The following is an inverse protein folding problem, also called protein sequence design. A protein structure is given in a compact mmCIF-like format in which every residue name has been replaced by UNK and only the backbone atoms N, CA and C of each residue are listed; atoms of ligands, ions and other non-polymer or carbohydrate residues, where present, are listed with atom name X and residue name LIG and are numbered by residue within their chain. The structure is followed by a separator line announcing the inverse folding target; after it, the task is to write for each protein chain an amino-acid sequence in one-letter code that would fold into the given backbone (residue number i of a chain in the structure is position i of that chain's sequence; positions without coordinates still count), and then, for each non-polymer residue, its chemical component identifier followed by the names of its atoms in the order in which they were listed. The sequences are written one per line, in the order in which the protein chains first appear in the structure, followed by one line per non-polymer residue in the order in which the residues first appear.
data_IF_000554993698
#
_entry.id   IF_000554993698
#
_cell.length_a   1.000
_cell.length_b   1.000
_cell.length_c   1.000
_cell.angle_alpha   90.00
_cell.angle_beta   90.00
_cell.angle_gamma   90.00
#
_symmetry.space_group_name_H-M   'P 1'
#
loop_
_entity.id
_entity.type
_entity.pdbx_description
1 polymer ?
#
# COMPACT_ATOMS: atom_id res chain seq x y z
N UNK A 1 13.05 0.43 -18.28
CA UNK A 1 12.90 1.06 -17.06
C UNK A 1 11.60 1.42 -16.08
N UNK A 2 11.66 0.59 -14.98
CA UNK A 2 10.29 0.96 -14.29
C UNK A 2 10.37 2.37 -13.30
N UNK A 3 9.30 2.51 -13.73
CA UNK A 3 8.77 3.97 -13.16
C UNK A 3 7.71 3.92 -12.44
N UNK A 4 7.61 4.49 -11.18
CA UNK A 4 6.25 4.73 -10.30
C UNK A 4 5.12 5.33 -11.72
N UNK A 5 3.76 4.63 -11.31
CA UNK A 5 2.72 4.87 -11.65
C UNK A 5 2.53 6.77 -11.83
N UNK A 6 2.47 7.05 -12.74
CA UNK A 6 2.19 8.74 -13.08
C UNK A 6 0.99 8.79 -12.35
N UNK A 7 0.07 7.65 -11.44
CA UNK A 7 -1.14 8.32 -11.09
C UNK A 7 -0.87 7.79 -9.66
N UNK A 8 0.60 7.31 -8.71
CA UNK A 8 0.99 7.03 -7.34
C UNK A 8 1.47 8.14 -7.33
N UNK A 9 1.35 8.46 -5.75
CA UNK A 9 1.86 9.58 -5.03
C UNK A 9 3.15 8.70 -4.25
N UNK A 10 3.34 7.30 -4.41
CA UNK A 10 4.57 6.40 -3.47
C UNK A 10 4.78 5.09 -4.64
N UNK A 11 5.86 4.48 -4.43
CA UNK A 11 6.12 3.24 -4.67
C UNK A 11 6.63 2.59 -3.70
N UNK A 12 6.64 1.31 -3.04
CA UNK A 12 6.91 0.72 -1.81
C UNK A 12 7.47 -0.58 -2.51
N UNK A 13 8.77 -1.35 -2.14
CA UNK A 13 9.17 -2.64 -2.41
C UNK A 13 10.43 -2.55 -2.63
N UNK A 14 11.14 -3.47 -3.01
CA UNK A 14 10.31 -4.97 -3.23
C UNK A 14 10.11 -5.74 -1.96
N UNK A 15 10.09 -5.80 -0.66
CA UNK A 15 9.95 -6.16 0.57
C UNK A 15 9.40 -5.29 1.45
N UNK A 16 7.95 -6.37 1.57
CA UNK A 16 6.73 -5.29 2.93
C UNK A 16 7.25 -6.92 3.91
N UNK A 17 8.10 -6.56 4.52
CA UNK A 17 8.25 -7.66 5.22
C UNK A 17 8.68 -7.44 6.68
N UNK A 18 8.90 -7.84 8.00
CA UNK A 18 9.66 -7.93 9.28
C UNK A 18 10.34 -6.95 9.21
N UNK A 19 11.56 -7.42 8.38
CA UNK A 19 12.80 -6.57 8.61
C UNK A 19 13.16 -5.58 8.20
N UNK A 20 11.96 -5.12 7.10
CA UNK A 20 11.92 -3.98 6.77
C UNK A 20 10.85 -3.40 7.29
N UNK A 21 9.76 -3.70 8.13
CA UNK A 21 8.83 -3.02 8.77
C UNK A 21 8.90 -1.77 9.32
N UNK A 22 9.96 -1.24 9.91
CA UNK A 22 10.35 0.11 10.75
C UNK A 22 10.46 0.69 9.24
N UNK A 23 11.53 0.82 8.12
CA UNK A 23 11.59 1.61 7.12
C UNK A 23 10.45 1.92 6.62
N UNK A 24 9.73 0.69 6.01
CA UNK A 24 8.53 1.09 5.33
C UNK A 24 6.89 2.01 6.03
N UNK A 25 7.39 2.08 7.37
CA UNK A 25 6.33 2.53 8.18
C UNK A 25 6.56 4.13 8.19
N UNK A 26 7.89 4.46 8.67
CA UNK A 26 8.57 5.51 8.32
C UNK A 26 8.11 6.45 6.87
N UNK A 27 8.45 5.51 6.00
CA UNK A 27 8.07 6.29 4.52
C UNK A 27 6.18 6.45 4.61
N UNK A 28 5.83 5.57 4.93
CA UNK A 28 4.33 5.62 4.62
C UNK A 28 4.11 6.79 5.37
N UNK A 29 4.28 6.76 6.92
CA UNK A 29 3.67 7.88 7.76
C UNK A 29 4.14 9.28 7.29
N UNK A 30 5.73 9.46 6.61
CA UNK A 30 5.77 10.78 6.16
C UNK A 30 4.98 10.98 4.97
N UNK A 31 4.62 10.27 4.18
CA UNK A 31 3.70 10.05 2.99
C UNK A 31 2.18 10.99 3.20
N UNK A 32 1.63 9.68 4.28
CA UNK A 32 0.60 10.36 5.12
C UNK A 32 -0.14 11.91 5.19
N UNK A 33 1.32 12.15 6.10
CA UNK A 33 1.37 13.61 6.56
C UNK A 33 1.69 14.55 5.54
N UNK A 34 2.57 14.32 4.17
CA UNK A 34 2.80 15.26 2.99
C UNK A 34 1.76 15.15 2.25
N UNK A 35 0.62 13.91 2.00
CA UNK A 35 -0.63 13.71 0.95
C UNK A 35 -1.84 14.53 1.67
N UNK A 36 -2.34 15.65 1.07
CA UNK A 36 -3.81 16.09 0.96
C UNK A 36 -4.33 15.31 -0.01
N UNK A 37 -5.31 14.53 0.84
CA UNK A 37 -6.35 13.72 0.20
C UNK A 37 -5.79 12.28 0.18
N UNK A 38 -6.05 11.77 -0.82
CA UNK A 38 -5.97 10.12 -0.66
C UNK A 38 -4.60 9.99 -1.10
N UNK A 39 -4.31 9.18 -0.49
CA UNK A 39 -2.96 8.66 -0.76
C UNK A 39 -2.62 7.37 -1.46
N UNK A 40 -2.00 7.42 -2.84
CA UNK A 40 -2.00 6.18 -3.98
C UNK A 40 -0.54 5.98 -4.25
N UNK A 41 -0.80 4.37 -4.03
CA UNK A 41 0.84 3.94 -3.99
C UNK A 41 0.80 3.17 -4.60
N UNK A 42 2.07 2.78 -5.60
CA UNK A 42 2.32 1.91 -6.45
C UNK A 42 3.01 0.73 -6.07
N UNK A 43 2.67 -0.46 -5.94
CA UNK A 43 3.00 -1.49 -5.07
C UNK A 43 3.15 -2.93 -6.53
N UNK A 44 3.47 -2.15 -7.45
CA UNK A 44 3.83 -3.56 -8.24
C UNK A 44 5.30 -3.80 -8.14
N UNK A 45 5.90 -3.10 -7.42
CA UNK A 45 7.60 -3.89 -7.42
C UNK A 45 7.60 -5.08 -6.04
N UNK A 46 6.62 -5.21 -5.61
CA UNK A 46 6.69 -5.72 -4.30
C UNK A 46 6.68 -7.23 -4.81
N UNK A 47 7.40 -8.12 -4.26
CA UNK A 47 7.82 -9.43 -4.53
C UNK A 47 7.82 -9.54 -3.09
N UNK A 48 8.04 -9.33 -2.05
CA UNK A 48 8.26 -10.18 -0.71
C UNK A 48 6.76 -9.64 0.46
N UNK A 49 6.24 -9.99 0.96
CA UNK A 49 5.08 -9.57 1.82
C UNK A 49 4.77 -10.99 2.80
N UNK A 50 4.84 -10.11 4.07
CA UNK A 50 4.18 -10.99 5.30
C UNK A 50 3.18 -10.01 5.79
N UNK A 51 2.88 -10.87 7.15
CA UNK A 51 1.57 -10.34 7.50
C UNK A 51 1.90 -8.75 8.22
N UNK A 52 3.23 -8.36 8.50
CA UNK A 52 3.47 -7.15 9.47
C UNK A 52 3.39 -6.37 7.75
N UNK A 53 3.94 -6.31 6.45
CA UNK A 53 3.72 -5.83 5.72
C UNK A 53 2.28 -5.10 5.46
N UNK A 54 1.42 -6.58 5.39
CA UNK A 54 -0.05 -6.17 5.00
C UNK A 54 -0.52 -5.15 6.00
N UNK A 55 -0.42 -5.51 7.40
CA UNK A 55 -0.30 -4.57 8.56
C UNK A 55 -0.57 -3.07 8.64
N UNK A 56 0.78 -3.28 7.91
CA UNK A 56 1.35 -1.22 7.64
C UNK A 56 0.65 -0.82 6.44
N UNK A 57 -0.21 -1.66 5.16
CA UNK A 57 -0.89 -1.27 4.82
C UNK A 57 -2.30 -0.92 5.29
N UNK A 58 -2.69 -1.53 6.20
CA UNK A 58 -3.82 -1.66 7.34
C UNK A 58 -4.48 -0.57 7.65
N UNK A 59 -2.89 -0.21 8.35
CA UNK A 59 -2.99 0.81 9.34
C UNK A 59 -2.62 2.09 8.69
N UNK A 60 -2.29 2.04 7.54
CA UNK A 60 -1.98 3.40 6.72
C UNK A 60 -3.17 3.77 5.89
N UNK A 61 -3.82 2.98 5.97
CA UNK A 61 -5.43 2.72 5.34
C UNK A 61 -6.40 4.00 6.79
N UNK A 62 -6.55 2.66 7.59
CA UNK A 62 -7.01 3.28 8.25
C UNK A 62 -6.89 5.07 8.96
N UNK A 63 -5.33 5.91 9.03
CA UNK A 63 -5.30 6.75 9.09
C UNK A 63 -5.26 7.60 8.30
N UNK A 64 -5.96 7.19 7.34
CA UNK A 64 -6.10 8.00 5.96
C UNK A 64 -7.73 8.56 6.11
N UNK A 65 -8.34 7.12 6.60
CA UNK A 65 -10.14 7.48 7.15
C UNK A 65 -10.25 8.08 7.85
N UNK A 66 -9.56 7.78 8.71
CA UNK A 66 -9.93 8.59 10.16
C UNK A 66 -9.83 10.20 9.91
N UNK A 67 -9.20 10.56 8.76
CA UNK A 67 -9.39 11.78 8.44
C UNK A 67 -9.97 12.71 7.21
N UNK A 68 -10.83 12.07 6.70
CA UNK A 68 -12.04 11.59 5.83
C UNK A 68 -11.10 10.89 4.18
N UNK A 69 -9.79 10.75 4.10
CA UNK A 69 -9.22 10.22 2.41
C UNK A 69 -9.23 8.87 2.47
N UNK A 70 -8.51 8.48 1.93
CA UNK A 70 -8.71 6.46 1.60
C UNK A 70 -7.29 6.85 1.15
N UNK A 71 -7.06 5.24 1.37
CA UNK A 71 -6.01 4.93 0.49
C UNK A 71 -6.11 3.99 -0.89
N UNK A 72 -5.48 4.04 -1.52
CA UNK A 72 -5.64 3.71 -3.13
C UNK A 72 -4.48 2.89 -3.08
N UNK A 73 -4.57 1.50 -4.17
CA UNK A 73 -3.35 0.83 -4.68
C UNK A 73 -3.51 1.18 -6.15
N UNK A 74 -2.75 1.72 -6.63
CA UNK A 74 -2.87 1.89 -8.57
C UNK A 74 -2.05 1.24 -9.19
N UNK A 75 -1.47 -0.13 -8.24
CA UNK A 75 -1.02 -0.87 -8.98
C UNK A 75 -0.52 -1.86 -8.08
N UNK A 76 -0.56 -2.87 -8.26
CA UNK A 76 -0.17 -4.38 -7.44
C UNK A 76 0.28 -5.36 -8.17
N UNK A 77 1.52 -6.20 -7.31
CA UNK A 77 1.97 -7.20 -7.98
C UNK A 77 1.50 -8.39 -7.28
N UNK A 78 1.78 -9.61 -8.47
CA UNK A 78 1.00 -10.92 -8.07
C UNK A 78 0.99 -11.18 -6.96
N UNK A 79 2.50 -11.06 -6.00
CA UNK A 79 3.01 -11.78 -4.95
C UNK A 79 2.09 -10.53 -3.64
N UNK A 80 1.50 -9.58 -3.90
CA UNK A 80 1.06 -8.93 -2.80
C UNK A 80 -0.58 -9.27 -2.66
N UNK A 81 -0.98 -9.64 -4.04
CA UNK A 81 -2.69 -9.84 -4.69
C UNK A 81 -2.70 -11.40 -3.99
N UNK A 82 -1.64 -12.33 -4.18
CA UNK A 82 -1.83 -13.43 -3.37
C UNK A 82 -2.03 -13.14 -1.91
N UNK A 83 -1.29 -13.05 -1.25
CA UNK A 83 -0.96 -12.41 -0.17
C UNK A 83 -2.02 -11.91 0.95
N UNK A 84 -2.89 -10.68 0.15
CA UNK A 84 -3.91 -10.51 0.43
C UNK A 84 -5.42 -11.65 0.41
N UNK A 85 -5.24 -12.14 -0.99
CA UNK A 85 -6.55 -13.23 -0.95
C UNK A 85 -6.36 -14.40 0.34
N UNK A 86 -4.89 -14.42 0.22
CA UNK A 86 -4.80 -16.02 1.57
C UNK A 86 -5.00 -14.87 3.29
N UNK A 87 -5.04 -13.65 3.45
CA UNK A 87 -5.61 -13.28 4.64
C UNK A 87 -6.43 -12.52 4.48
N UNK A 88 -7.73 -12.83 3.01
CA UNK A 88 -8.57 -11.90 3.51
C UNK A 88 -8.87 -10.73 3.13
N UNK A 89 -7.87 -10.41 2.99
CA UNK A 89 -7.50 -8.44 3.04
C UNK A 89 -8.01 -7.72 1.54
N UNK A 90 -8.61 -8.75 0.41
CA UNK A 90 -9.03 -7.80 -0.61
C UNK A 90 -10.00 -7.15 -0.59
N UNK A 91 -10.82 -7.05 0.55
CA UNK A 91 -11.69 -6.38 -0.11
C UNK A 91 -11.62 -5.05 0.88
N UNK A 92 -10.62 -5.19 1.94
CA UNK A 92 -10.25 -3.65 2.71
C UNK A 92 -9.33 -2.81 2.07
N UNK A 93 -8.28 -3.40 0.68
CA UNK A 93 -7.84 -2.76 -0.02
C UNK A 93 -7.65 -2.55 -1.39
N UNK A 94 -8.56 -2.22 -2.17
CA UNK A 94 -9.13 -2.01 -3.14
C UNK A 94 -8.35 -1.07 -3.62
N UNK A 95 -8.17 -1.28 -4.68
CA UNK A 95 -7.05 -1.24 -6.16
C UNK A 95 -8.54 0.29 -6.75
N UNK A 96 -7.36 1.51 -6.92
CA UNK A 96 -8.46 2.57 -7.99
C UNK A 96 -9.29 2.00 -9.32
N UNK A 97 -8.61 0.84 -9.51
CA UNK A 97 -9.48 0.06 -10.72
C UNK A 97 -10.61 -0.61 -10.28
N UNK A 98 -10.88 -1.34 -9.27
CA UNK A 98 -11.82 -2.05 -8.96
C UNK A 98 -12.78 -1.08 -8.11
N UNK A 99 -12.77 0.27 -7.62
CA UNK A 99 -13.49 1.09 -7.15
C UNK A 99 -14.87 1.16 -8.26
N UNK A 100 -15.82 0.83 -7.33
CA UNK A 100 -17.35 0.81 -7.84
C UNK A 100 -17.99 1.80 -9.09
#
# INVERSE_FOLDING_TARGET
MTATSPSADLALGPELTIPFAADCRNTLVQAVAATAGDLRLDLSGVTDVDSAGLQLLLCTRRSLVERGDNLQIVACSDALGEAMGVFGLGQLLVTADEAP
#
